data_IF_462904187115
#
_entry.id   IF_462904187115
#
_cell.length_a   1.000
_cell.length_b   1.000
_cell.length_c   1.000
_cell.angle_alpha   90.00
_cell.angle_beta   90.00
_cell.angle_gamma   90.00
#
_symmetry.space_group_name_H-M   'P 1'
#
loop_
_entity.id
_entity.type
_entity.pdbx_description
1 polymer ?
#
# COMPACT_ATOMS: atom_id res chain seq x y z
N UNK A 1 -15.35 20.39 -6.75
CA UNK A 1 -14.73 19.01 -6.98
C UNK A 1 -15.75 17.82 -6.75
N UNK A 2 -16.04 17.20 -8.13
CA UNK A 2 -17.18 16.17 -8.25
C UNK A 2 -16.75 15.14 -7.02
N UNK A 3 -17.59 14.62 -6.80
CA UNK A 3 -17.69 13.22 -5.90
C UNK A 3 -17.02 12.43 -6.66
N UNK A 4 -16.01 10.94 -5.58
CA UNK A 4 -15.35 10.51 -5.91
C UNK A 4 -16.51 9.14 -6.90
N UNK A 5 -16.06 8.69 -7.99
CA UNK A 5 -16.96 7.20 -8.38
C UNK A 5 -16.45 6.21 -8.03
N UNK A 6 -15.23 6.11 -8.19
CA UNK A 6 -13.77 5.05 -7.76
C UNK A 6 -12.97 5.11 -7.14
N UNK A 7 -12.89 3.93 -6.39
CA UNK A 7 -11.21 4.08 -5.67
C UNK A 7 -10.41 2.95 -6.27
N UNK A 8 -9.55 3.82 -6.93
CA UNK A 8 -8.19 2.58 -7.95
C UNK A 8 -7.06 2.67 -6.28
N UNK A 9 -6.70 1.35 -6.19
CA UNK A 9 -5.38 1.28 -4.75
C UNK A 9 -4.78 0.26 -5.38
N UNK A 10 -3.21 1.17 -5.39
CA UNK A 10 -1.92 0.00 -5.40
C UNK A 10 -1.97 -1.07 -4.50
N UNK A 11 -2.22 -2.80 -4.67
CA UNK A 11 -1.86 -3.90 -3.83
C UNK A 11 -0.45 -4.09 -4.36
N UNK A 12 0.69 -4.78 -3.90
CA UNK A 12 1.72 -5.33 -3.19
C UNK A 12 2.04 -6.39 -2.50
N UNK A 13 1.52 -6.92 -1.30
CA UNK A 13 1.75 -7.41 -0.59
C UNK A 13 2.28 -7.18 0.90
N UNK A 14 2.89 -5.84 0.87
CA UNK A 14 3.61 -5.02 1.61
C UNK A 14 2.99 -4.78 2.96
N UNK A 15 3.04 -4.38 3.85
CA UNK A 15 2.17 -3.63 4.95
C UNK A 15 2.17 -2.53 4.91
N UNK A 16 2.23 -1.52 4.23
CA UNK A 16 1.98 -0.57 3.62
C UNK A 16 1.32 -0.74 2.61
N UNK A 17 0.80 -1.34 1.62
CA UNK A 17 0.01 -1.58 0.71
C UNK A 17 -1.44 -2.28 1.51
N UNK A 18 -1.59 -3.21 2.64
CA UNK A 18 -2.53 -3.71 3.23
C UNK A 18 -3.21 -2.76 3.37
N UNK A 19 -2.24 -1.62 4.14
CA UNK A 19 -3.03 -0.55 4.93
C UNK A 19 -3.75 0.24 4.31
N UNK A 20 -3.32 0.51 3.03
CA UNK A 20 -3.61 1.33 1.67
C UNK A 20 -5.11 0.68 1.66
N UNK A 21 -5.32 -0.60 1.24
CA UNK A 21 -6.05 -1.76 1.12
C UNK A 21 -7.29 -1.06 1.95
N UNK A 22 -7.06 -1.26 2.99
CA UNK A 22 -7.81 -1.39 3.89
C UNK A 22 -8.64 0.28 4.51
N UNK A 23 -7.97 1.28 4.07
CA UNK A 23 -8.40 2.62 3.93
C UNK A 23 -9.10 2.65 2.87
N UNK A 24 -9.07 2.20 1.52
CA UNK A 24 -9.32 2.30 0.19
C UNK A 24 -11.20 1.38 0.29
N UNK A 25 -10.79 0.67 1.09
CA UNK A 25 -12.10 -0.04 1.23
C UNK A 25 -13.39 0.85 2.45
N UNK A 26 -12.49 0.86 3.25
CA UNK A 26 -13.52 2.00 4.51
C UNK A 26 -13.71 3.12 3.61
N UNK A 27 -13.14 3.80 2.73
CA UNK A 27 -13.91 5.14 2.55
C UNK A 27 -14.68 4.80 0.78
N UNK A 28 -14.41 3.62 0.20
CA UNK A 28 -15.37 3.25 -0.87
C UNK A 28 -16.62 2.66 -0.35
N UNK A 29 -16.92 2.34 0.69
CA UNK A 29 -18.24 1.86 1.28
C UNK A 29 -18.89 3.05 2.46
N UNK A 30 -17.90 3.88 2.86
CA UNK A 30 -18.29 5.28 3.25
C UNK A 30 -19.08 6.17 2.20
N UNK A 31 -18.60 6.34 0.90
CA UNK A 31 -18.86 6.74 -0.49
C UNK A 31 -20.40 5.97 -0.98
N UNK A 32 -19.99 5.06 -1.24
CA UNK A 32 -20.93 3.75 -2.11
C UNK A 32 -20.41 3.94 -3.21
N UNK A 33 -19.14 3.90 -3.70
CA UNK A 33 -18.66 3.56 -4.80
C UNK A 33 -17.67 2.49 -4.39
N UNK A 34 -17.33 1.98 -6.09
CA UNK A 34 -16.61 0.71 -6.48
C UNK A 34 -14.98 0.87 -5.91
N UNK A 35 -14.32 0.11 -5.51
CA UNK A 35 -13.36 -0.17 -5.12
C UNK A 35 -12.44 -0.71 -5.92
N UNK A 36 -11.13 -0.61 -6.52
CA UNK A 36 -10.24 -1.10 -7.77
C UNK A 36 -9.10 -1.28 -7.33
N UNK A 37 -8.75 -2.69 -6.27
CA UNK A 37 -7.34 -2.69 -6.30
C UNK A 37 -6.86 -3.35 -7.68
N UNK A 38 -5.47 -2.47 -7.54
CA UNK A 38 -4.66 -2.90 -9.18
C UNK A 38 -3.29 -3.64 -8.56
N UNK A 39 -3.08 -4.51 -8.98
CA UNK A 39 -1.83 -5.32 -8.52
C UNK A 39 -0.81 -5.58 -10.15
N UNK A 40 -0.06 -4.32 -10.18
CA UNK A 40 0.95 -4.90 -11.19
C UNK A 40 2.24 -5.52 -11.50
N UNK A 41 2.51 -6.18 -12.41
CA UNK A 41 3.70 -7.43 -12.07
C UNK A 41 4.62 -7.53 -13.52
N UNK A 42 5.51 -7.82 -13.35
CA UNK A 42 6.63 -7.11 -14.52
C UNK A 42 7.31 -8.96 -14.65
N UNK A 43 7.53 -9.56 -15.73
CA UNK A 43 8.48 -10.60 -15.34
C UNK A 43 9.68 -10.40 -14.70
N UNK A 44 10.17 -11.25 -14.19
CA UNK A 44 11.47 -11.43 -13.44
C UNK A 44 12.47 -11.29 -14.67
N UNK A 45 13.33 -10.67 -14.42
CA UNK A 45 14.79 -9.94 -15.22
C UNK A 45 13.96 -9.11 -16.45
N UNK A 46 13.16 -8.66 -16.26
CA UNK A 46 11.99 -7.43 -17.02
C UNK A 46 11.73 -7.88 -18.48
N UNK A 47 11.61 -7.11 -19.32
CA UNK A 47 10.61 -7.61 -20.87
C UNK A 47 12.10 -7.98 -21.42
N UNK A 48 13.26 -7.43 -21.38
CA UNK A 48 14.31 -8.19 -22.59
C UNK A 48 14.38 -9.49 -22.16
N UNK A 49 14.45 -9.71 -21.01
CA UNK A 49 14.94 -11.34 -20.57
C UNK A 49 13.84 -12.29 -21.37
N UNK A 50 12.06 -11.87 -21.07
CA UNK A 50 11.70 -12.69 -21.67
C UNK A 50 11.53 -11.91 -23.42
N UNK A 51 11.45 -11.22 -23.97
CA UNK A 51 11.83 -11.32 -25.30
C UNK A 51 12.75 -12.36 -25.92
N UNK A 52 13.69 -12.12 -24.96
CA UNK A 52 14.82 -13.59 -25.49
C UNK A 52 14.43 -14.90 -25.49
N UNK A 53 14.09 -15.08 -24.58
CA UNK A 53 13.13 -16.39 -24.32
C UNK A 53 11.86 -16.22 -23.65
N UNK A 54 10.96 -16.42 -24.89
CA UNK A 54 9.35 -16.51 -24.94
C UNK A 54 8.85 -17.66 -24.31
N UNK A 55 8.30 -17.62 -23.25
CA UNK A 55 7.89 -18.74 -22.35
C UNK A 55 6.34 -18.81 -21.97
N UNK A 56 5.29 -18.77 -22.77
CA UNK A 56 3.66 -18.59 -22.33
C UNK A 56 3.28 -19.39 -21.05
N UNK A 57 4.17 -20.36 -20.90
CA UNK A 57 3.83 -21.27 -19.49
C UNK A 57 4.52 -20.25 -18.75
N UNK A 58 5.68 -19.75 -18.24
CA UNK A 58 6.22 -18.71 -17.22
C UNK A 58 5.17 -17.13 -17.36
N UNK A 59 4.84 -17.11 -17.89
CA UNK A 59 4.19 -16.10 -18.62
C UNK A 59 2.93 -16.00 -17.75
N UNK A 60 2.06 -17.34 -17.83
CA UNK A 60 0.45 -17.85 -17.30
C UNK A 60 1.10 -17.99 -15.40
N UNK A 61 2.21 -17.85 -14.93
CA UNK A 61 2.60 -18.67 -13.70
C UNK A 61 2.86 -17.71 -12.77
N UNK A 62 3.45 -16.54 -13.88
CA UNK A 62 3.69 -15.00 -12.97
C UNK A 62 2.54 -14.21 -13.02
N UNK A 63 1.10 -14.37 -13.91
CA UNK A 63 -0.23 -13.80 -13.72
C UNK A 63 -0.88 -14.42 -12.75
N UNK A 64 -0.99 -15.93 -12.65
CA UNK A 64 -1.33 -16.33 -11.42
C UNK A 64 -0.68 -16.41 -10.09
N UNK A 65 0.49 -16.19 -9.79
CA UNK A 65 1.71 -15.38 -8.86
C UNK A 65 0.95 -14.26 -8.65
N UNK A 66 0.70 -13.32 -9.69
CA UNK A 66 -0.11 -11.83 -8.95
C UNK A 66 -1.68 -12.00 -8.61
N UNK A 67 -2.19 -12.85 -9.26
CA UNK A 67 -3.75 -13.45 -8.91
C UNK A 67 -3.91 -13.63 -7.67
N UNK A 68 -3.13 -14.20 -7.15
CA UNK A 68 -2.66 -14.89 -5.65
C UNK A 68 -2.23 -14.28 -4.81
N UNK A 69 -1.22 -12.95 -5.35
CA UNK A 69 -0.95 -12.07 -4.00
C UNK A 69 -2.15 -10.85 -3.73
N UNK A 70 -3.05 -10.72 -5.15
CA UNK A 70 -4.45 -9.95 -4.64
C UNK A 70 -5.11 -10.76 -3.73
N UNK A 71 -5.57 -12.10 -3.74
CA UNK A 71 -6.65 -12.87 -2.87
C UNK A 71 -5.70 -12.46 -1.69
N UNK A 72 -4.37 -12.82 -1.39
CA UNK A 72 -3.86 -12.90 -0.27
C UNK A 72 -4.12 -11.52 0.49
N UNK A 73 -3.69 -10.73 -0.29
CA UNK A 73 -4.29 -8.92 0.06
C UNK A 73 -5.52 -9.27 0.68
N UNK A 74 -6.56 -9.45 0.20
CA UNK A 74 -7.76 -9.10 0.89
C UNK A 74 -7.73 -10.04 2.08
N UNK A 75 -7.02 -11.43 2.32
CA UNK A 75 -7.18 -12.22 3.51
C UNK A 75 -6.62 -11.52 4.54
N UNK A 76 -5.60 -10.88 4.30
CA UNK A 76 -4.49 -10.32 5.15
C UNK A 76 -4.97 -9.12 5.68
N UNK A 77 -5.63 -8.26 4.68
CA UNK A 77 -6.06 -7.08 4.93
C UNK A 77 -7.14 -6.34 5.37
N UNK A 78 -8.21 -7.47 4.83
CA UNK A 78 -10.05 -7.23 5.28
C UNK A 78 -10.37 -8.53 5.58
N UNK A 79 -9.62 -9.51 5.76
CA UNK A 79 -10.42 -11.01 6.63
C UNK A 79 -10.94 -11.46 5.31
N UNK A 80 -10.99 -11.12 4.16
CA UNK A 80 -11.55 -11.58 2.88
C UNK A 80 -12.17 -10.74 1.80
N UNK A 81 -12.95 -10.63 0.65
CA UNK A 81 -13.51 -10.07 0.33
C UNK A 81 -14.75 -9.24 0.41
N UNK A 82 -15.13 -8.60 0.93
CA UNK A 82 -16.49 -7.21 1.48
C UNK A 82 -17.24 -7.84 0.78
N UNK A 83 -18.39 -8.36 1.37
CA UNK A 83 -19.67 -8.89 0.66
C UNK A 83 -20.86 -8.08 0.45
N UNK A 84 -20.37 -6.58 1.05
CA UNK A 84 -21.14 -5.11 1.13
C UNK A 84 -20.59 -4.04 -0.09
N UNK A 85 -19.29 -4.65 -0.40
CA UNK A 85 -18.80 -3.69 -1.43
C UNK A 85 -18.10 -3.99 -2.71
N UNK A 86 -18.46 -3.66 -4.19
CA UNK A 86 -18.19 -3.28 -5.31
C UNK A 86 -16.87 -3.57 -5.32
N UNK A 87 -16.27 -4.44 -5.69
CA UNK A 87 -15.06 -4.91 -5.81
C UNK A 87 -14.64 -5.33 -7.24
N UNK A 88 -13.86 -4.37 -7.91
CA UNK A 88 -13.45 -4.53 -9.24
C UNK A 88 -11.78 -4.45 -9.53
N UNK A 89 -11.22 -5.80 -9.15
CA UNK A 89 -9.93 -6.19 -9.27
C UNK A 89 -9.35 -6.25 -10.90
N UNK A 90 -7.97 -5.68 -10.62
CA UNK A 90 -7.13 -5.64 -12.03
C UNK A 90 -5.88 -6.01 -11.61
N UNK A 91 -5.82 -7.28 -12.49
CA UNK A 91 -4.14 -8.00 -12.69
C UNK A 91 -3.54 -7.51 -13.98
N UNK A 92 -2.50 -6.61 -14.05
CA UNK A 92 -1.90 -5.99 -14.80
C UNK A 92 -0.16 -6.15 -15.23
N UNK A 93 0.07 -6.40 -16.64
CA UNK A 93 1.34 -6.64 -16.97
C UNK A 93 2.30 -5.43 -16.94
N UNK A 94 2.72 -4.52 -16.04
CA UNK A 94 3.46 -3.38 -16.24
C UNK A 94 4.55 -2.84 -15.37
N UNK A 95 5.55 -1.91 -15.21
CA UNK A 95 5.50 -0.85 -14.04
C UNK A 95 4.50 -0.23 -13.37
N UNK A 96 4.79 -0.43 -11.74
CA UNK A 96 3.32 -0.20 -10.93
C UNK A 96 2.65 1.10 -11.47
N UNK A 97 3.74 2.30 -11.58
CA UNK A 97 3.47 3.63 -11.19
C UNK A 97 2.77 4.17 -12.85
N UNK A 98 2.66 3.27 -13.89
CA UNK A 98 2.11 3.59 -15.23
C UNK A 98 1.11 3.03 -15.22
N UNK A 99 0.80 1.89 -14.68
CA UNK A 99 -0.56 0.71 -14.76
C UNK A 99 -1.35 1.45 -13.97
N UNK A 100 -1.09 2.09 -12.85
CA UNK A 100 -1.96 2.31 -11.62
C UNK A 100 -2.60 3.89 -12.11
N UNK A 101 -1.87 4.49 -12.46
CA UNK A 101 -1.82 6.01 -13.64
C UNK A 101 -3.14 5.91 -15.29
N UNK A 102 -2.70 4.55 -15.54
CA UNK A 102 -3.30 4.65 -16.41
C UNK A 102 -4.87 3.79 -16.14
N UNK A 103 -5.05 3.17 -15.15
CA UNK A 103 -6.37 2.71 -14.56
C UNK A 103 -7.02 3.51 -14.05
N UNK A 104 -6.34 4.53 -13.13
CA UNK A 104 -7.09 5.82 -12.89
C UNK A 104 -7.01 7.10 -13.60
N UNK A 105 -7.96 7.21 -15.07
CA UNK A 105 -8.09 7.82 -15.03
C UNK A 105 -9.22 8.40 -16.04
N UNK A 106 -10.41 7.96 -15.28
CA UNK A 106 -11.51 8.24 -14.91
C UNK A 106 -11.54 9.38 -14.41
N UNK A 107 -12.86 10.39 -14.67
CA UNK A 107 -13.31 12.00 -14.28
C UNK A 107 -13.80 10.99 -12.91
N UNK A 108 -13.45 11.52 -11.65
CA UNK A 108 -13.42 11.14 -10.34
C UNK A 108 -13.34 10.27 -9.78
N UNK A 109 -12.07 9.78 -10.47
CA UNK A 109 -11.10 8.41 -9.80
C UNK A 109 -9.99 9.00 -8.48
N UNK A 110 -10.14 8.44 -7.70
CA UNK A 110 -9.61 8.78 -6.06
C UNK A 110 -8.10 7.43 -6.07
N UNK A 111 -7.01 8.02 -6.96
CA UNK A 111 -5.76 6.91 -6.43
C UNK A 111 -5.10 7.21 -4.70
N UNK A 112 -5.20 5.82 -4.72
CA UNK A 112 -4.99 5.42 -2.64
C UNK A 112 -3.70 4.72 -3.32
N UNK A 113 -2.41 4.89 -2.73
CA UNK A 113 -1.22 4.04 -2.73
C UNK A 113 -0.52 4.17 -1.16
N UNK A 114 0.09 3.30 -0.66
CA UNK A 114 0.96 2.48 0.59
C UNK A 114 1.78 3.59 0.48
N UNK A 115 2.13 4.43 1.48
CA UNK A 115 3.59 4.42 1.68
C UNK A 115 4.51 3.49 2.61
N UNK A 116 5.35 3.25 1.83
CA UNK A 116 6.53 1.94 2.13
C UNK A 116 7.38 2.87 3.02
N UNK A 117 7.77 2.27 4.35
CA UNK A 117 9.16 2.85 5.26
C UNK A 117 10.63 3.05 3.61
N UNK A 118 10.99 4.30 3.92
CA UNK A 118 12.28 4.53 3.13
C UNK A 118 13.19 3.74 3.55
N UNK A 119 13.42 2.56 3.11
CA UNK A 119 14.76 2.18 3.54
C UNK A 119 15.92 3.12 2.66
N UNK A 120 16.72 3.42 3.04
CA UNK A 120 17.70 4.47 2.44
C UNK A 120 18.57 4.01 1.65
N UNK A 121 18.53 2.36 1.21
CA UNK A 121 19.26 1.44 0.14
C UNK A 121 18.61 1.91 -0.97
N UNK A 122 17.15 1.57 -0.79
CA UNK A 122 15.97 1.13 -2.13
C UNK A 122 15.73 2.70 -2.77
N UNK A 123 16.14 3.41 -1.94
CA UNK A 123 16.02 5.17 -2.86
C UNK A 123 16.77 5.10 -4.19
N UNK A 124 17.63 4.74 -4.36
CA UNK A 124 18.87 5.20 -5.63
C UNK A 124 18.26 4.03 -6.96
N UNK A 125 17.13 2.83 -6.93
CA UNK A 125 17.75 1.78 -7.60
C UNK A 125 15.70 1.86 -8.69
N UNK A 126 14.63 2.41 -7.51
CA UNK A 126 13.70 2.43 -8.31
C UNK A 126 12.79 3.56 -7.92
N UNK A 127 12.15 4.41 -8.99
CA UNK A 127 11.49 5.46 -9.20
C UNK A 127 10.60 5.22 -8.33
N UNK A 128 10.46 5.78 -7.19
CA UNK A 128 9.30 5.08 -6.48
C UNK A 128 7.93 5.98 -7.03
N UNK A 129 7.17 4.36 -6.64
CA UNK A 129 5.62 4.30 -7.48
C UNK A 129 4.65 5.48 -7.09
N UNK A 130 5.36 6.13 -5.54
CA UNK A 130 4.34 6.98 -5.12
C UNK A 130 4.71 8.63 -5.40
N UNK A 131 6.11 8.85 -6.71
CA UNK A 131 6.59 9.73 -6.84
C UNK A 131 5.42 9.90 -8.49
N UNK A 132 5.72 8.95 -9.47
CA UNK A 132 5.49 8.92 -10.53
C UNK A 132 3.66 9.11 -10.62
N UNK A 133 3.52 8.25 -9.50
CA UNK A 133 1.58 9.16 -9.55
C UNK A 133 0.87 10.26 -9.27
N UNK A 134 2.19 11.18 -8.15
CA UNK A 134 2.08 12.14 -7.81
C UNK A 134 2.32 13.09 -8.95
N UNK A 135 3.14 12.88 -9.87
CA UNK A 135 3.41 13.02 -10.92
C UNK A 135 2.77 13.55 -12.37
N UNK A 136 2.02 12.43 -12.53
CA UNK A 136 1.75 11.87 -13.55
C UNK A 136 -0.26 11.47 -13.35
N UNK A 137 -1.08 11.23 -12.39
CA UNK A 137 -1.79 11.24 -11.91
C UNK A 137 -2.52 12.42 -12.66
N UNK A 138 -4.08 12.08 -13.13
CA UNK A 138 -4.70 12.89 -13.43
C UNK A 138 -6.09 13.32 -12.49
N UNK A 139 -6.18 12.43 -11.74
CA UNK A 139 -6.81 12.49 -10.62
C UNK A 139 -6.23 12.74 -9.20
N UNK A 140 -7.12 13.25 -8.20
CA UNK A 140 -6.31 13.30 -6.88
C UNK A 140 -5.84 11.63 -6.34
N UNK A 141 -4.70 11.87 -5.50
CA UNK A 141 -3.78 10.72 -4.92
C UNK A 141 -3.67 10.92 -3.55
N UNK A 142 -3.88 10.06 -2.64
CA UNK A 142 -3.51 9.50 -1.27
C UNK A 142 -2.91 8.63 -1.24
N UNK A 143 -1.65 8.99 -0.44
CA UNK A 143 -0.47 8.43 0.01
C UNK A 143 -0.82 7.92 1.93
N UNK A 144 -1.11 6.87 1.64
CA UNK A 144 -1.41 6.18 3.26
C UNK A 144 -0.30 5.58 4.20
N UNK A 145 0.32 6.23 5.36
CA UNK A 145 1.13 5.56 5.85
C UNK A 145 0.71 4.16 6.41
N UNK A 146 2.10 3.42 6.62
CA UNK A 146 1.39 2.24 7.40
C UNK A 146 1.09 2.85 8.99
N UNK A 147 0.39 2.31 10.14
CA UNK A 147 0.24 2.15 10.77
C UNK A 147 0.77 2.24 11.91
N UNK A 148 0.49 2.90 13.42
CA UNK A 148 1.76 3.24 13.83
C UNK A 148 1.73 1.95 14.58
N UNK A 149 1.23 1.35 14.82
CA UNK A 149 1.11 -0.08 15.86
C UNK A 149 2.19 -0.73 14.93
N UNK A 150 2.29 -0.88 13.59
CA UNK A 150 2.86 -2.09 12.73
C UNK A 150 4.26 -1.31 12.79
N UNK A 151 4.22 0.09 13.03
CA UNK A 151 6.03 0.41 13.23
C UNK A 151 6.55 0.29 14.53
N UNK A 152 5.42 -0.23 15.58
CA UNK A 152 6.17 -0.17 16.86
C UNK A 152 6.35 -1.83 16.85
N UNK A 153 5.71 -2.50 16.56
CA UNK A 153 5.87 -4.19 16.68
C UNK A 153 7.51 -4.45 15.65
N UNK A 154 7.84 -3.73 14.97
CA UNK A 154 9.04 -3.83 13.72
C UNK A 154 10.07 -3.38 14.77
N UNK A 155 9.88 -2.07 15.89
CA UNK A 155 10.89 -1.26 16.97
C UNK A 155 10.67 -1.95 18.05
N UNK A 156 10.02 -3.32 18.38
CA UNK A 156 10.24 -3.87 19.30
C UNK A 156 10.87 -5.00 19.26
N UNK A 157 11.55 -5.37 18.06
CA UNK A 157 12.29 -6.33 17.84
C UNK A 157 14.00 -5.76 17.84
N UNK A 158 14.09 -4.30 17.74
CA UNK A 158 15.19 -3.70 18.10
C UNK A 158 15.33 -3.77 19.55
N UNK A 159 16.35 -4.52 20.00
CA UNK A 159 17.02 -4.08 21.65
C UNK A 159 17.25 -3.16 21.81
N UNK A 160 16.74 -2.97 23.37
CA UNK A 160 15.88 -1.88 23.79
C UNK A 160 17.14 -0.92 24.43
N UNK A 161 18.52 -1.25 24.40
CA UNK A 161 19.46 -0.43 24.59
C UNK A 161 19.65 0.53 23.55
N UNK A 162 19.02 0.63 22.79
CA UNK A 162 18.90 1.81 21.63
C UNK A 162 18.03 3.17 21.99
N UNK A 163 17.10 2.55 22.97
CA UNK A 163 15.86 3.67 23.06
C UNK A 163 16.34 4.80 24.11
N UNK A 164 17.20 5.26 24.00
CA UNK A 164 17.75 6.51 24.55
C UNK A 164 16.62 8.05 24.47
N UNK A 165 15.52 7.68 24.61
CA UNK A 165 14.81 8.99 24.65
C UNK A 165 14.47 9.26 26.54
N UNK A 166 14.25 10.19 27.01
CA UNK A 166 14.04 10.44 28.38
C UNK A 166 12.67 10.84 27.70
N UNK A 167 11.44 10.12 28.35
CA UNK A 167 10.19 10.67 28.56
C UNK A 167 10.05 11.53 29.95
N UNK A 168 10.28 13.21 29.43
CA UNK A 168 10.15 14.08 30.93
C UNK A 168 8.95 14.01 30.98
N UNK A 169 7.95 13.53 31.82
CA UNK A 169 6.62 13.32 32.45
C UNK A 169 7.34 15.08 33.01
N UNK A 170 6.14 16.02 32.80
CA UNK A 170 6.11 17.06 33.75
C UNK A 170 4.96 17.19 34.95
N UNK A 171 5.65 17.29 36.26
CA UNK A 171 4.60 17.21 37.23
C UNK A 171 4.36 16.40 37.75
N UNK A 172 4.96 15.56 38.99
CA UNK A 172 4.44 15.54 39.78
C UNK A 172 5.41 15.33 41.28
N UNK A 173 5.58 16.41 41.97
CA UNK A 173 6.54 16.90 43.06
C UNK A 173 5.52 15.91 43.96
N UNK A 174 6.43 14.92 44.53
CA UNK A 174 6.17 13.84 45.76
C UNK A 174 7.16 14.25 46.93
N UNK A 175 7.16 15.46 47.35
CA UNK A 175 7.45 16.31 48.64
C UNK A 175 6.60 16.51 49.57
N UNK A 176 5.59 15.85 49.44
CA UNK A 176 4.69 15.71 50.64
C UNK A 176 3.94 14.53 51.28
N UNK A 177 4.61 13.33 51.94
CA UNK A 177 4.29 12.85 52.77
C UNK A 177 4.17 12.69 54.30
N UNK A 178 3.08 13.29 55.27
CA UNK A 178 3.99 13.41 56.71
C UNK A 178 3.68 11.52 57.44
N UNK A 179 5.13 11.94 58.39
CA UNK A 179 5.54 10.78 58.53
C UNK A 179 4.50 10.60 60.14
N UNK A 180 4.53 9.01 59.93
CA UNK A 180 3.86 8.29 61.69
C UNK A 180 4.15 7.24 61.04
#
# INVERSE_FOLDING_TARGET
MGAARRIVVGVHGSLGSLQALRWAADEAQQRRVSLVPVIAWVPPGGDMAERSHPSPYLRQLWQDAACKRLTDAFDEGLGGLPDDLQVQPHVERGDAGPVLVDIADQPGDLLVIGTGRRNPVGRALHRSVGRYCLAHAHCPVIAVPPSALMDEMRHGLLPWSLRGRHVTVPGTDISELPGE
#
